data_IF_014017632931
#
_entry.id   IF_014017632931
#
_cell.length_a   1.000
_cell.length_b   1.000
_cell.length_c   1.000
_cell.angle_alpha   90.00
_cell.angle_beta   90.00
_cell.angle_gamma   90.00
#
_symmetry.space_group_name_H-M   'P 1'
#
loop_
_entity.id
_entity.type
_entity.pdbx_description
1 polymer ?
#
# COMPACT_ATOMS: atom_id res chain seq x y z
N UNK A 1 -19.53 -2.90 6.97
CA UNK A 1 -18.24 -2.96 6.96
C UNK A 1 -17.87 -4.50 7.91
N UNK A 2 -16.95 -5.39 7.78
CA UNK A 2 -16.00 -6.28 8.54
C UNK A 2 -15.44 -5.48 9.06
N UNK A 3 -15.75 -5.89 10.42
CA UNK A 3 -15.31 -4.98 11.89
C UNK A 3 -14.86 -5.70 12.77
N UNK A 4 -13.12 -6.42 13.43
CA UNK A 4 -13.21 -7.18 14.68
C UNK A 4 -13.28 -6.23 15.92
N UNK A 5 -14.17 -6.46 16.33
CA UNK A 5 -14.38 -5.47 18.34
C UNK A 5 -13.13 -4.79 18.13
N UNK A 6 -12.67 -3.91 17.78
CA UNK A 6 -11.89 -3.19 18.45
C UNK A 6 -10.21 -2.86 17.81
N UNK A 7 -10.02 -4.22 17.14
CA UNK A 7 -8.76 -4.46 16.30
C UNK A 7 -8.58 -4.22 15.06
N UNK A 8 -7.64 -3.79 14.37
CA UNK A 8 -6.96 -3.73 12.62
C UNK A 8 -7.22 -5.19 12.37
N UNK A 9 -7.75 -5.14 11.16
CA UNK A 9 -8.06 -6.24 10.57
C UNK A 9 -7.85 -6.19 8.61
N UNK A 10 -7.51 -6.85 7.92
CA UNK A 10 -7.22 -7.18 6.51
C UNK A 10 -8.35 -7.89 5.91
N UNK A 11 -9.28 -7.51 5.22
CA UNK A 11 -10.79 -8.32 4.54
C UNK A 11 -9.91 -9.26 2.83
N UNK A 12 -9.45 -10.23 3.39
CA UNK A 12 -9.66 -10.73 1.36
C UNK A 12 -10.91 -11.48 1.03
N UNK A 13 -11.47 -10.85 0.05
CA UNK A 13 -12.64 -11.51 -0.58
C UNK A 13 -12.68 -12.19 -1.60
N UNK A 14 -12.59 -13.87 -1.48
CA UNK A 14 -12.08 -14.87 -2.30
C UNK A 14 -13.43 -14.44 -3.43
N UNK A 15 -14.86 -14.52 -2.56
CA UNK A 15 -16.01 -14.44 -4.04
C UNK A 15 -16.99 -13.74 -2.67
N UNK A 16 -18.45 -13.54 -3.58
CA UNK A 16 -19.39 -13.03 -2.99
C UNK A 16 -20.00 -14.38 -1.39
N UNK A 17 -19.51 -14.74 -1.05
CA UNK A 17 -20.28 -15.74 0.07
C UNK A 17 -18.91 -16.05 0.87
N UNK A 18 -17.74 -15.96 0.59
CA UNK A 18 -16.13 -15.93 1.26
C UNK A 18 -15.24 -14.65 1.34
N UNK A 19 -14.74 -14.37 2.64
CA UNK A 19 -13.93 -13.41 3.04
C UNK A 19 -13.33 -13.90 3.64
N UNK A 20 -11.45 -14.07 3.73
CA UNK A 20 -10.82 -14.36 4.90
C UNK A 20 -10.46 -13.15 5.67
N UNK A 21 -10.46 -13.27 6.94
CA UNK A 21 -10.73 -11.69 8.02
C UNK A 21 -9.15 -12.09 8.32
N UNK A 22 -7.88 -10.89 8.14
CA UNK A 22 -6.73 -11.77 9.33
C UNK A 22 -6.92 -10.19 9.93
N UNK A 23 -6.96 -10.68 11.34
CA UNK A 23 -6.74 -9.58 12.79
C UNK A 23 -5.57 -9.30 13.19
N UNK A 24 -5.32 -7.72 13.28
CA UNK A 24 -3.87 -7.45 13.40
C UNK A 24 -4.10 -6.65 14.56
N UNK A 25 -3.37 -7.49 15.94
CA UNK A 25 -3.55 -6.97 17.28
C UNK A 25 -2.20 -5.38 17.60
N UNK A 26 -2.60 -5.40 18.47
CA UNK A 26 -1.60 -4.04 18.78
C UNK A 26 -0.18 -4.88 19.13
N UNK A 27 0.70 -4.47 18.22
CA UNK A 27 2.03 -4.42 18.40
C UNK A 27 2.99 -3.32 19.27
N UNK A 28 3.86 -3.73 20.04
CA UNK A 28 4.50 -2.67 21.15
C UNK A 28 5.50 -1.61 20.65
N UNK A 29 6.17 -2.91 19.36
CA UNK A 29 7.37 -2.15 19.02
C UNK A 29 7.57 -1.91 18.13
N UNK A 30 6.36 -1.34 17.43
CA UNK A 30 6.16 -0.66 16.13
C UNK A 30 5.12 0.44 16.17
N UNK A 31 5.83 1.73 15.69
CA UNK A 31 4.66 2.80 15.58
C UNK A 31 4.28 2.77 13.75
N UNK A 32 2.61 3.13 13.37
CA UNK A 32 2.93 3.13 12.14
C UNK A 32 2.08 4.51 11.35
N UNK A 33 2.04 4.58 10.37
CA UNK A 33 1.68 6.41 9.75
C UNK A 33 0.93 5.67 8.67
N UNK A 34 -0.34 6.41 7.90
CA UNK A 34 -0.50 6.19 7.02
C UNK A 34 -0.58 7.22 5.89
N UNK A 35 -0.96 7.07 4.85
CA UNK A 35 -0.10 8.46 3.43
C UNK A 35 -1.64 7.89 2.80
N UNK A 36 -2.64 8.46 2.38
CA UNK A 36 -3.34 8.49 1.07
C UNK A 36 -4.33 10.16 1.13
N UNK A 37 -4.83 9.82 -0.29
CA UNK A 37 -5.55 11.00 -0.54
C UNK A 37 -6.74 11.37 0.78
N UNK A 38 -7.07 10.88 1.62
CA UNK A 38 -8.43 11.28 2.71
C UNK A 38 -8.46 12.02 3.23
N UNK A 39 -9.07 12.77 4.04
CA UNK A 39 -8.79 13.52 5.07
C UNK A 39 -9.14 13.30 6.32
N UNK A 40 -9.65 11.61 6.20
CA UNK A 40 -10.33 11.18 7.45
C UNK A 40 -9.22 11.05 8.58
N UNK A 41 -9.29 10.88 9.47
CA UNK A 41 -8.50 10.61 10.83
C UNK A 41 -7.40 9.23 11.07
N UNK A 42 -8.12 8.98 10.06
CA UNK A 42 -6.62 7.35 9.97
C UNK A 42 -5.74 7.51 9.16
N UNK A 43 -5.45 8.72 8.66
CA UNK A 43 -4.20 9.34 7.53
C UNK A 43 -3.56 10.47 8.41
N UNK A 44 -2.44 10.17 8.45
CA UNK A 44 -1.36 10.77 9.28
C UNK A 44 -0.86 11.82 8.29
N UNK A 45 -0.47 11.77 6.48
CA UNK A 45 -0.30 12.90 5.60
C UNK A 45 -1.29 12.08 4.63
N UNK A 46 -1.80 13.42 3.86
CA UNK A 46 -2.57 13.85 3.10
C UNK A 46 -2.26 14.47 1.34
N UNK A 47 -2.47 12.82 0.51
CA UNK A 47 -1.22 13.10 -0.51
C UNK A 47 -2.66 13.28 -1.73
N UNK A 48 -2.23 14.63 -2.64
CA UNK A 48 -3.43 14.83 -3.79
C UNK A 48 -2.21 14.39 -4.44
N UNK A 49 -2.86 14.49 -5.76
CA UNK A 49 -2.26 14.32 -7.66
C UNK A 49 -1.38 15.56 -7.91
N UNK A 50 -0.42 14.85 -8.07
CA UNK A 50 0.47 16.19 -8.77
C UNK A 50 0.72 16.12 -10.34
N UNK A 51 0.19 17.21 -10.96
CA UNK A 51 0.95 17.89 -12.20
C UNK A 51 2.19 17.32 -12.77
N UNK A 52 1.96 16.31 -13.60
CA UNK A 52 3.28 15.98 -14.28
C UNK A 52 4.39 16.99 -14.87
N UNK A 53 5.38 17.41 -14.40
CA UNK A 53 5.74 18.91 -15.30
C UNK A 53 5.87 18.73 -16.57
N UNK A 54 5.99 17.95 -17.39
CA UNK A 54 5.67 18.03 -19.23
C UNK A 54 4.38 18.54 -19.59
N UNK A 55 3.24 19.49 -19.06
CA UNK A 55 2.32 19.81 -18.97
C UNK A 55 2.16 21.03 -18.11
N UNK A 56 2.81 22.40 -18.52
CA UNK A 56 2.91 23.29 -18.38
C UNK A 56 1.66 24.06 -19.10
N UNK A 57 0.60 23.69 -18.61
CA UNK A 57 -1.03 24.36 -19.16
C UNK A 57 -0.89 24.98 -18.14
N UNK A 58 -1.39 25.86 -17.60
CA UNK A 58 -1.94 26.69 -16.36
C UNK A 58 -3.37 26.41 -15.93
N UNK A 59 -3.90 25.22 -17.08
CA UNK A 59 -5.30 24.97 -17.01
C UNK A 59 -5.62 23.57 -16.83
N UNK A 60 -4.45 22.62 -16.56
CA UNK A 60 -4.89 20.89 -16.66
C UNK A 60 -5.42 20.62 -15.21
N UNK A 61 -6.99 21.05 -14.68
CA UNK A 61 -7.59 20.84 -13.47
C UNK A 61 -7.81 19.66 -13.15
N UNK A 62 -7.02 18.86 -12.07
CA UNK A 62 -6.95 17.46 -12.05
C UNK A 62 -8.29 16.40 -11.61
N UNK A 63 -9.34 15.97 -12.67
CA UNK A 63 -10.87 16.54 -12.02
C UNK A 63 -11.10 14.71 -11.43
N UNK A 64 -9.61 13.94 -11.69
CA UNK A 64 -9.57 12.90 -11.66
C UNK A 64 -8.56 12.05 -10.49
N UNK A 65 -8.92 11.41 -9.51
CA UNK A 65 -7.66 11.48 -8.49
C UNK A 65 -7.38 9.55 -8.83
N UNK A 66 -5.90 9.17 -9.19
CA UNK A 66 -5.60 8.18 -8.96
C UNK A 66 -4.96 7.50 -7.99
N UNK A 67 -4.96 8.34 -6.69
CA UNK A 67 -4.14 7.76 -5.12
C UNK A 67 -5.36 7.11 -4.25
N UNK A 68 -5.09 6.29 -4.04
CA UNK A 68 -6.02 5.84 -2.79
C UNK A 68 -6.34 6.58 -1.46
N UNK A 69 -7.23 6.09 -1.24
CA UNK A 69 -7.57 7.39 -0.30
C UNK A 69 -6.87 6.73 0.92
N UNK A 70 -6.41 5.34 1.38
CA UNK A 70 -5.42 4.93 2.59
C UNK A 70 -4.92 3.74 1.51
N UNK A 71 -3.63 4.64 1.32
CA UNK A 71 -2.84 4.39 -0.27
C UNK A 71 -1.47 3.30 0.61
N UNK A 72 -1.02 3.76 1.88
CA UNK A 72 0.44 2.76 1.79
C UNK A 72 0.28 3.16 3.72
N UNK A 73 0.97 2.54 4.52
CA UNK A 73 1.50 2.47 5.60
C UNK A 73 2.90 2.59 5.44
N UNK A 74 3.81 3.59 6.58
CA UNK A 74 4.88 3.23 6.79
C UNK A 74 5.00 2.96 8.51
N UNK A 75 5.96 1.29 8.16
CA UNK A 75 6.03 0.96 9.96
C UNK A 75 7.39 1.32 10.41
N UNK A 76 7.77 1.95 11.61
CA UNK A 76 8.94 2.10 12.21
C UNK A 76 8.89 1.67 13.31
N UNK A 77 9.89 0.88 13.50
CA UNK A 77 10.62 -0.16 14.70
C UNK A 77 10.74 1.42 15.66
N UNK A 78 10.31 0.84 16.91
CA UNK A 78 10.51 1.83 17.87
C UNK A 78 12.18 1.68 18.46
N UNK A 79 12.63 0.73 18.59
CA UNK A 79 13.69 0.27 18.84
C UNK A 79 15.10 0.80 18.10
N UNK A 80 16.01 1.38 18.29
CA UNK A 80 16.88 1.21 17.08
C UNK A 80 17.64 0.46 16.58
N UNK A 81 17.87 0.34 15.42
CA UNK A 81 17.92 1.18 14.35
C UNK A 81 17.18 2.04 13.57
N UNK A 82 15.56 2.15 14.02
CA UNK A 82 14.28 2.62 14.24
C UNK A 82 13.92 2.15 12.23
N UNK A 83 14.13 0.59 11.72
CA UNK A 83 14.37 0.29 10.55
C UNK A 83 13.01 1.36 10.17
N UNK A 84 12.88 1.78 8.97
CA UNK A 84 10.89 1.51 8.38
C UNK A 84 10.58 0.82 7.65
N UNK A 85 9.70 0.34 6.98
CA UNK A 85 9.13 -0.95 6.25
C UNK A 85 7.88 -0.18 5.73
N UNK A 86 7.58 0.08 4.51
CA UNK A 86 6.41 0.24 3.73
C UNK A 86 5.60 -1.05 3.14
N UNK A 87 3.92 -0.85 3.36
CA UNK A 87 3.41 -2.05 3.22
C UNK A 87 1.72 -1.38 2.41
N UNK A 88 1.60 -1.98 1.53
CA UNK A 88 0.84 -1.63 0.25
C UNK A 88 -1.17 -1.15 1.32
N UNK A 89 -1.33 -0.37 1.09
CA UNK A 89 -2.83 0.19 1.53
C UNK A 89 -2.40 0.63 3.02
N UNK A 90 -3.96 0.99 3.03
CA UNK A 90 -4.06 1.85 4.88
C UNK A 90 -5.54 1.63 5.90
N UNK A 91 -5.11 1.12 6.55
CA UNK A 91 -6.80 0.81 7.51
C UNK A 91 -8.04 2.12 7.84
N UNK A 92 -9.31 1.48 7.08
CA UNK A 92 -10.01 2.86 6.73
C UNK A 92 -10.17 3.43 8.50
N UNK A 93 -11.28 4.35 7.94
CA UNK A 93 -11.91 4.59 9.49
C UNK A 93 -12.37 3.49 10.44
N UNK A 94 -13.32 2.37 9.96
CA UNK A 94 -13.37 1.12 10.25
C UNK A 94 -12.02 -0.12 11.46
N UNK A 95 -10.92 0.56 10.93
CA UNK A 95 -9.80 0.09 11.12
C UNK A 95 -9.34 -1.12 10.09
N UNK A 96 -10.00 -1.36 8.96
CA UNK A 96 -9.78 -2.63 7.56
C UNK A 96 -9.21 -1.75 6.66
N UNK A 97 -8.69 -2.72 5.97
CA UNK A 97 -7.87 -2.98 5.15
C UNK A 97 -8.72 -3.78 3.57
N UNK A 98 -9.09 -3.55 2.82
CA UNK A 98 -10.34 -4.27 1.99
C UNK A 98 -9.90 -4.42 0.74
N UNK A 99 -9.63 -6.18 0.30
CA UNK A 99 -9.05 -6.58 -0.58
C UNK A 99 -10.11 -7.54 -1.27
N UNK A 100 -10.89 -6.72 -2.11
CA UNK A 100 -12.51 -7.13 -3.05
C UNK A 100 -11.82 -8.26 -3.95
N UNK A 101 -12.95 -8.91 -4.80
CA UNK A 101 -12.86 -9.75 -5.70
C UNK A 101 -11.81 -9.77 -6.59
N UNK A 102 -11.68 -8.80 -7.06
CA UNK A 102 -10.95 -8.06 -8.44
C UNK A 102 -9.00 -7.74 -8.05
N UNK A 103 -9.23 -7.92 -6.26
CA UNK A 103 -7.97 -7.79 -6.33
C UNK A 103 -6.70 -8.72 -6.21
N UNK A 104 -5.07 -8.73 -6.63
CA UNK A 104 -4.47 -10.12 -6.60
C UNK A 104 -4.75 -10.25 -5.45
N UNK A 105 -4.90 -11.75 -5.13
CA UNK A 105 -4.11 -12.27 -3.39
C UNK A 105 -4.38 -13.93 -3.80
N UNK A 106 -3.24 -14.15 -3.15
CA UNK A 106 -3.07 -15.56 -2.93
C UNK A 106 -2.33 -15.79 -1.07
N UNK A 107 -1.98 -17.51 -1.23
CA UNK A 107 -1.67 -18.02 0.34
C UNK A 107 0.06 -17.70 -0.33
N UNK A 108 0.92 -17.42 0.29
CA UNK A 108 2.10 -17.52 0.21
C UNK A 108 3.03 -18.40 0.73
N UNK A 109 4.11 -19.32 0.36
CA UNK A 109 4.77 -20.56 0.70
C UNK A 109 4.63 -21.16 2.06
N UNK A 110 4.67 -19.97 2.98
CA UNK A 110 4.45 -20.01 4.51
C UNK A 110 2.51 -20.23 5.00
N UNK A 111 1.85 -19.85 3.87
CA UNK A 111 0.31 -20.27 4.28
C UNK A 111 -0.50 -19.12 4.46
N UNK A 112 0.37 -18.20 4.56
CA UNK A 112 0.23 -16.70 4.94
C UNK A 112 -0.84 -15.91 4.06
N UNK A 113 -1.59 -15.33 3.86
CA UNK A 113 -2.72 -14.16 3.11
C UNK A 113 -1.79 -13.43 2.76
N UNK A 114 -1.68 -12.99 1.52
CA UNK A 114 -1.38 -11.67 0.71
C UNK A 114 -1.89 -11.54 -0.59
N UNK A 115 -1.83 -9.89 -0.66
CA UNK A 115 -1.83 -8.95 -1.66
C UNK A 115 -1.55 -8.05 -2.50
N UNK A 116 -2.44 -7.65 -3.89
CA UNK A 116 -1.90 -6.15 -3.92
C UNK A 116 -3.23 -5.26 -4.38
N UNK A 117 -3.23 -4.13 -3.44
CA UNK A 117 -4.12 -3.04 -4.13
C UNK A 117 -4.19 -2.89 -5.70
N UNK A 118 -5.23 -2.12 -6.01
CA UNK A 118 -5.55 -2.42 -7.44
C UNK A 118 -5.13 -1.38 -8.31
N UNK A 119 -3.96 -0.40 -7.28
CA UNK A 119 -3.41 0.12 -8.80
C UNK A 119 -1.89 0.50 -8.14
N UNK A 120 -1.38 -0.79 -7.08
CA UNK A 120 -0.20 -1.14 -6.75
C UNK A 120 0.51 0.32 -5.63
N UNK A 121 0.90 0.18 -4.83
CA UNK A 121 2.18 0.88 -3.99
C UNK A 121 3.86 0.39 -4.77
N UNK A 122 4.32 1.38 -4.82
CA UNK A 122 5.72 1.60 -6.23
C UNK A 122 6.99 1.96 -5.70
N UNK A 123 7.69 1.17 -5.22
CA UNK A 123 9.05 1.39 -4.38
C UNK A 123 10.67 2.04 -5.39
N UNK A 124 11.40 2.40 -5.22
CA UNK A 124 12.69 2.56 -6.09
C UNK A 124 13.65 2.80 -5.10
N UNK A 125 14.62 2.06 -4.72
CA UNK A 125 15.65 2.18 -4.18
C UNK A 125 16.82 3.01 -4.99
N UNK A 126 17.40 3.78 -5.31
CA UNK A 126 18.47 4.71 -5.96
C UNK A 126 19.57 3.60 -6.18
N UNK A 127 20.38 3.44 -6.99
CA UNK A 127 21.96 2.40 -6.82
C UNK A 127 22.99 4.00 -6.74
N UNK A 128 23.22 3.56 -5.69
CA UNK A 128 24.88 4.70 -5.45
C UNK A 128 23.92 5.48 -3.87
N UNK A 129 22.82 5.23 -3.63
CA UNK A 129 22.48 6.04 -2.66
C UNK A 129 21.41 7.14 -3.25
N UNK A 130 21.38 8.19 -2.20
CA UNK A 130 21.18 9.88 -2.17
C UNK A 130 22.00 10.61 -2.25
N UNK A 131 22.66 10.76 -3.50
CA UNK A 131 24.06 10.94 -3.96
C UNK A 131 23.65 12.26 -5.18
N UNK A 132 24.41 12.86 -5.67
CA UNK A 132 24.60 13.32 -7.03
C UNK A 132 24.97 12.14 -8.47
N UNK A 133 25.36 11.11 -7.83
CA UNK A 133 25.58 10.04 -8.45
C UNK A 133 24.48 9.22 -8.94
N UNK A 134 23.63 9.14 -8.03
CA UNK A 134 22.43 8.76 -8.12
C UNK A 134 21.85 7.70 -9.43
N UNK A 135 22.04 6.70 -9.67
CA UNK A 135 21.28 6.04 -10.79
C UNK A 135 19.95 5.49 -10.44
N UNK A 136 19.35 5.76 -11.23
CA UNK A 136 17.82 4.92 -11.08
C UNK A 136 17.63 3.41 -10.75
N UNK A 137 17.21 3.36 -9.43
CA UNK A 137 16.68 1.93 -9.34
C UNK A 137 15.77 1.28 -10.03
N UNK A 138 15.75 0.12 -9.82
CA UNK A 138 14.30 -1.19 -10.43
C UNK A 138 13.15 -0.87 -9.75
N UNK A 139 11.87 -0.49 -10.20
CA UNK A 139 11.41 -0.39 -9.65
C UNK A 139 10.34 -1.60 -9.33
N UNK A 140 10.12 -1.67 -7.86
CA UNK A 140 9.29 -3.17 -7.13
C UNK A 140 7.48 -2.60 -6.69
N UNK A 141 6.68 -3.66 -6.77
CA UNK A 141 5.26 -3.45 -6.35
C UNK A 141 5.66 -4.04 -4.84
N UNK A 142 4.82 -3.37 -3.67
CA UNK A 142 4.90 -3.77 -2.46
C UNK A 142 3.64 -4.29 -2.24
N UNK A 143 3.37 -5.28 -1.44
CA UNK A 143 2.34 -6.54 -1.40
C UNK A 143 1.88 -5.49 0.41
N UNK A 144 0.30 -5.99 0.20
CA UNK A 144 0.20 -5.58 1.71
C UNK A 144 0.52 -5.97 2.76
N UNK A 145 1.23 -6.92 2.93
CA UNK A 145 1.91 -7.59 3.61
C UNK A 145 3.22 -7.55 3.69
N UNK A 146 3.96 -6.74 2.78
CA UNK A 146 5.43 -5.83 2.66
C UNK A 146 6.10 -6.65 2.09
N UNK A 147 5.62 -7.92 1.28
CA UNK A 147 6.54 -8.59 0.14
C UNK A 147 6.94 -7.81 -1.17
N UNK A 148 8.12 -8.04 -1.89
CA UNK A 148 8.62 -7.68 -2.80
C UNK A 148 8.60 -7.90 -4.50
N UNK A 149 8.04 -7.26 -4.95
CA UNK A 149 6.99 -8.08 -6.63
C UNK A 149 8.05 -7.06 -7.58
N UNK A 150 8.19 -7.88 -8.86
CA UNK A 150 8.37 -7.50 -9.97
C UNK A 150 7.12 -6.37 -10.32
N UNK A 151 7.13 -5.60 -11.28
CA UNK A 151 5.99 -4.90 -11.69
C UNK A 151 5.47 -6.07 -12.53
N UNK A 152 3.73 -5.83 -12.48
CA UNK A 152 3.17 -6.27 -13.23
C UNK A 152 2.99 -5.82 -14.87
N UNK A 153 2.44 -6.60 -15.51
CA UNK A 153 2.86 -6.10 -17.11
C UNK A 153 2.09 -4.73 -17.14
N UNK A 154 1.56 -4.35 -16.85
CA UNK A 154 0.31 -3.09 -17.11
C UNK A 154 -0.21 -3.08 -15.71
N UNK A 155 0.13 -1.61 -15.35
CA UNK A 155 -0.65 -1.31 -14.28
C UNK A 155 -2.08 -1.21 -14.21
N UNK A 156 -2.32 -1.71 -13.01
CA UNK A 156 -3.74 -2.56 -12.43
C UNK A 156 -3.98 -3.64 -12.74
N UNK A 157 -3.52 -4.38 -13.27
CA UNK A 157 -3.35 -5.65 -14.09
C UNK A 157 -3.82 -7.05 -13.23
N UNK A 158 -4.61 -7.67 -13.30
CA UNK A 158 -4.79 -8.61 -11.82
C UNK A 158 -3.96 -9.96 -11.95
N UNK A 159 -3.10 -9.44 -12.50
CA UNK A 159 -1.88 -10.47 -12.36
C UNK A 159 -0.57 -10.07 -11.36
N UNK A 160 -0.10 -10.67 -10.67
CA UNK A 160 0.97 -10.29 -10.03
C UNK A 160 2.39 -10.38 -10.47
N UNK A 161 3.53 -9.61 -10.45
CA UNK A 161 4.82 -10.06 -10.36
C UNK A 161 5.32 -10.73 -9.99
N UNK A 162 6.42 -11.36 -10.27
CA UNK A 162 7.41 -12.20 -9.94
C UNK A 162 7.74 -11.85 -8.46
N UNK A 163 7.81 -12.56 -7.14
CA UNK A 163 8.18 -12.37 -6.34
C UNK A 163 9.66 -12.55 -6.01
#
# INVERSE_FOLDING_TARGET
AISCKGQHSISYTLSRNQTVVVEYTHDKDTDMFQVGRSTESPIDFVVTDTISGSQNNDEAQITQSTISRFACRIVCDRNEPYTARIFAAGFDSSKNIFLGEKAAKWKNPDGHMDGLTTNGVLVMHPRGGFTEESQPGVWREISVCGDVYTLRETRSAQQRGKL
#
